data_IF_252908650552
#
_entry.id   IF_252908650552
#
_cell.length_a   1.000
_cell.length_b   1.000
_cell.length_c   1.000
_cell.angle_alpha   90.00
_cell.angle_beta   90.00
_cell.angle_gamma   90.00
#
_symmetry.space_group_name_H-M   'P 1'
#
loop_
_entity.id
_entity.type
_entity.pdbx_description
1 polymer ?
#
# COMPACT_ATOMS: atom_id res chain seq x y z
N UNK A 1 -13.93 -43.50 5.52
CA UNK A 1 -11.89 -43.16 4.60
C UNK A 1 -11.04 -44.64 5.01
N UNK A 2 -10.63 -44.60 4.41
CA UNK A 2 -9.52 -45.97 5.15
C UNK A 2 -8.42 -45.40 5.96
N UNK A 3 -8.55 -45.96 6.76
CA UNK A 3 -6.86 -45.23 7.70
C UNK A 3 -5.44 -44.93 7.17
N UNK A 4 -5.52 -45.87 6.64
CA UNK A 4 -4.12 -45.88 5.19
C UNK A 4 -4.29 -44.70 4.50
N UNK A 5 -5.62 -43.87 3.97
CA UNK A 5 -5.68 -43.29 3.32
C UNK A 5 -5.73 -41.52 3.79
N UNK A 6 -5.57 -41.64 5.00
CA UNK A 6 -5.69 -40.64 6.01
C UNK A 6 -4.46 -40.33 6.47
N UNK A 7 -3.77 -41.95 6.94
CA UNK A 7 -1.97 -41.49 6.90
C UNK A 7 -1.13 -40.78 5.13
N UNK A 8 -1.57 -41.00 4.60
CA UNK A 8 -0.92 -40.71 2.84
C UNK A 8 -1.58 -39.04 2.63
N UNK A 9 -2.35 -39.18 2.86
CA UNK A 9 -2.88 -37.48 3.04
C UNK A 9 -2.32 -36.93 3.71
N UNK A 10 -2.27 -36.92 5.02
CA UNK A 10 -1.45 -36.21 5.98
C UNK A 10 -0.21 -35.78 5.62
N UNK A 11 0.79 -37.34 5.07
CA UNK A 11 2.29 -37.21 4.56
C UNK A 11 2.23 -36.21 3.24
N UNK A 12 1.67 -35.98 2.52
CA UNK A 12 1.13 -35.76 0.79
C UNK A 12 0.91 -33.98 1.63
N UNK A 13 0.30 -33.48 2.72
CA UNK A 13 0.54 -32.14 3.21
C UNK A 13 1.44 -31.80 3.48
N UNK A 14 2.47 -31.97 3.61
CA UNK A 14 4.03 -32.16 4.25
C UNK A 14 4.86 -31.17 3.09
N UNK A 15 4.69 -31.58 1.75
CA UNK A 15 4.95 -31.87 0.77
C UNK A 15 4.93 -30.20 -0.18
N UNK A 16 5.71 -29.64 -1.04
CA UNK A 16 5.57 -28.08 -1.93
C UNK A 16 4.50 -28.59 -2.72
N UNK A 17 3.90 -27.69 -3.35
CA UNK A 17 2.41 -27.74 -4.25
C UNK A 17 2.78 -28.27 -5.25
N UNK A 18 3.50 -28.42 -5.75
CA UNK A 18 4.00 -29.36 -7.35
C UNK A 18 3.93 -31.13 -6.88
N UNK A 19 4.40 -31.29 -5.79
CA UNK A 19 4.70 -32.60 -5.50
C UNK A 19 3.33 -32.98 -4.76
N UNK A 20 2.64 -32.14 -3.72
CA UNK A 20 0.98 -32.75 -3.46
C UNK A 20 0.46 -32.52 -4.60
N UNK A 21 0.14 -31.59 -5.68
CA UNK A 21 -0.49 -32.31 -6.58
C UNK A 21 -0.40 -33.39 -7.74
N UNK A 22 1.25 -33.64 -7.59
CA UNK A 22 1.41 -35.48 -7.86
C UNK A 22 1.10 -36.71 -7.50
N UNK A 23 1.47 -36.23 -6.49
CA UNK A 23 0.36 -36.98 -5.09
C UNK A 23 -0.86 -37.26 -4.71
N UNK A 24 -1.70 -36.32 -4.68
CA UNK A 24 -2.89 -35.93 -5.38
C UNK A 24 -3.29 -36.78 -6.21
N UNK A 25 -3.06 -37.16 -7.27
CA UNK A 25 -3.44 -37.54 -8.58
C UNK A 25 -2.94 -39.23 -8.36
N UNK A 26 -2.02 -39.48 -8.14
CA UNK A 26 -1.98 -40.94 -7.50
C UNK A 26 -2.98 -41.43 -6.60
N UNK A 27 -2.98 -40.76 -5.24
CA UNK A 27 -3.92 -41.04 -4.59
C UNK A 27 -5.29 -41.12 -5.08
N UNK A 28 -5.60 -40.20 -5.96
CA UNK A 28 -7.20 -40.51 -6.82
C UNK A 28 -7.21 -41.60 -7.57
N UNK A 29 -5.90 -41.84 -8.50
CA UNK A 29 -6.08 -43.27 -9.04
C UNK A 29 -6.02 -44.63 -8.28
N UNK A 30 -4.89 -44.45 -7.15
CA UNK A 30 -4.83 -45.40 -6.03
C UNK A 30 -6.23 -46.37 -5.61
N UNK A 31 -6.94 -45.23 -5.21
CA UNK A 31 -8.42 -45.21 -4.33
C UNK A 31 -9.83 -45.08 -5.29
N UNK A 32 -9.48 -44.97 -6.60
CA UNK A 32 -10.86 -44.66 -7.38
C UNK A 32 -11.81 -43.32 -7.10
N UNK A 33 -11.12 -42.38 -6.35
CA UNK A 33 -11.53 -41.63 -5.96
C UNK A 33 -11.51 -40.28 -5.90
N UNK A 34 -12.04 -39.46 -7.15
CA UNK A 34 -11.76 -38.13 -7.61
C UNK A 34 -12.06 -36.49 -6.10
N UNK A 35 -12.86 -37.49 -5.46
CA UNK A 35 -12.60 -36.33 -4.01
C UNK A 35 -11.61 -36.17 -3.62
N UNK A 36 -10.81 -37.08 -3.53
CA UNK A 36 -9.65 -36.91 -2.71
C UNK A 36 -8.64 -35.58 -3.03
N UNK A 37 -8.66 -34.47 -1.59
CA UNK A 37 -8.31 -33.45 -2.39
C UNK A 37 -7.26 -32.98 -1.37
N UNK A 38 -5.94 -32.86 -1.24
CA UNK A 38 -4.81 -32.50 -0.18
C UNK A 38 -4.63 -31.24 0.00
N UNK A 39 -5.24 -30.30 1.18
CA UNK A 39 -5.02 -28.74 0.96
C UNK A 39 -4.19 -29.05 1.86
N UNK A 40 -3.52 -27.43 1.60
CA UNK A 40 -2.60 -26.95 2.45
C UNK A 40 -3.22 -26.62 4.23
N UNK A 41 -2.62 -27.21 5.41
CA UNK A 41 -3.25 -26.71 6.01
C UNK A 41 -4.04 -25.22 6.67
N UNK A 42 -4.05 -24.81 5.75
CA UNK A 42 -4.81 -23.20 6.06
C UNK A 42 -6.49 -23.62 5.67
N UNK A 43 -6.91 -23.67 7.18
CA UNK A 43 -8.55 -24.02 6.74
C UNK A 43 -8.99 -22.71 6.51
N UNK A 44 -9.82 -22.31 5.25
CA UNK A 44 -10.53 -21.67 4.53
C UNK A 44 -11.32 -22.08 5.15
N UNK A 45 -12.33 -20.98 5.47
CA UNK A 45 -13.82 -21.60 6.17
C UNK A 45 -14.35 -21.69 5.23
N UNK A 46 -14.99 -22.65 4.48
CA UNK A 46 -15.78 -23.43 3.65
C UNK A 46 -17.12 -22.45 3.39
N UNK A 47 -17.27 -20.88 3.05
CA UNK A 47 -18.35 -20.28 2.81
C UNK A 47 -18.59 -21.13 1.07
N UNK A 48 -19.60 -21.22 0.64
CA UNK A 48 -19.80 -22.38 -0.54
C UNK A 48 -19.19 -21.40 -1.76
N UNK A 49 -18.20 -21.81 -2.21
CA UNK A 49 -17.38 -21.49 -3.57
C UNK A 49 -18.02 -21.24 -4.70
N UNK A 50 -18.66 -20.37 -5.30
CA UNK A 50 -19.50 -20.13 -5.76
C UNK A 50 -18.29 -20.72 -7.35
N UNK A 51 -19.57 -20.98 -8.24
CA UNK A 51 -18.71 -21.92 -9.51
C UNK A 51 -18.31 -20.86 -10.34
N UNK A 52 -17.55 -20.98 -11.76
CA UNK A 52 -17.37 -19.91 -12.62
C UNK A 52 -18.29 -19.39 -13.18
N UNK A 53 -19.70 -19.86 -13.36
CA UNK A 53 -20.92 -19.41 -13.88
C UNK A 53 -21.81 -18.74 -12.76
N UNK A 54 -21.84 -18.93 -11.94
CA UNK A 54 -22.49 -18.12 -10.82
C UNK A 54 -21.68 -16.83 -10.49
N UNK A 55 -20.26 -16.67 -10.41
CA UNK A 55 -19.66 -15.49 -10.48
C UNK A 55 -19.31 -14.82 -11.52
N UNK A 56 -20.36 -15.04 -13.00
CA UNK A 56 -20.02 -14.67 -14.51
C UNK A 56 -22.05 -13.73 -13.59
N UNK A 57 -22.75 -14.34 -13.30
CA UNK A 57 -23.78 -13.74 -13.61
C UNK A 57 -24.13 -12.53 -12.29
N UNK A 58 -23.10 -13.27 -10.85
CA UNK A 58 -23.57 -12.02 -9.95
C UNK A 58 -22.66 -10.65 -10.73
N UNK A 59 -21.69 -10.38 -11.41
CA UNK A 59 -20.83 -10.02 -12.46
C UNK A 59 -21.50 -8.98 -13.47
N UNK A 60 -22.60 -9.78 -14.16
CA UNK A 60 -23.38 -9.38 -15.69
C UNK A 60 -23.67 -8.04 -14.97
N UNK A 61 -24.60 -7.99 -14.13
CA UNK A 61 -24.97 -6.21 -14.00
C UNK A 61 -24.18 -5.29 -12.99
N UNK A 62 -23.12 -5.59 -12.57
CA UNK A 62 -22.74 -4.52 -11.75
C UNK A 62 -20.99 -4.06 -12.46
N UNK A 63 -21.28 -2.50 -12.75
CA UNK A 63 -20.09 -1.58 -13.57
C UNK A 63 -19.22 -0.67 -12.59
N UNK A 64 -18.28 -1.32 -12.15
CA UNK A 64 -17.17 -1.25 -11.42
C UNK A 64 -16.22 0.29 -11.16
N UNK A 65 -16.63 0.80 -12.36
CA UNK A 65 -15.95 2.07 -12.83
C UNK A 65 -17.25 3.06 -12.02
N UNK A 66 -18.82 2.55 -12.34
CA UNK A 66 -19.60 3.06 -11.91
C UNK A 66 -19.97 3.27 -10.30
N UNK A 67 -19.37 2.54 -9.46
CA UNK A 67 -19.29 2.22 -8.13
C UNK A 67 -17.94 3.04 -7.50
N UNK A 68 -17.08 3.19 -8.04
CA UNK A 68 -15.49 4.22 -8.43
C UNK A 68 -16.17 5.84 -8.21
N UNK A 69 -16.71 5.98 -9.28
CA UNK A 69 -17.63 6.99 -9.38
C UNK A 69 -18.73 7.64 -8.64
N UNK A 70 -18.95 6.65 -7.70
CA UNK A 70 -20.52 7.30 -6.79
C UNK A 70 -19.20 7.18 -5.36
N UNK A 71 -18.03 6.55 -5.30
CA UNK A 71 -17.23 6.77 -3.81
C UNK A 71 -16.60 8.23 -4.56
N UNK A 72 -16.26 8.38 -5.08
CA UNK A 72 -15.34 10.20 -5.50
C UNK A 72 -16.45 11.04 -5.35
N UNK A 73 -17.84 10.68 -5.78
CA UNK A 73 -18.53 11.85 -6.14
C UNK A 73 -18.98 12.12 -4.49
N UNK A 74 -19.12 11.20 -3.66
CA UNK A 74 -19.68 10.90 -2.23
C UNK A 74 -18.76 11.46 -1.00
N UNK A 75 -17.01 11.24 -1.37
CA UNK A 75 -16.47 11.17 -0.35
C UNK A 75 -15.15 12.32 -0.91
N UNK A 76 -15.44 12.37 -1.79
CA UNK A 76 -13.87 13.24 -2.78
C UNK A 76 -14.59 14.15 -3.76
N UNK A 77 -16.12 14.95 -3.01
CA UNK A 77 -16.35 15.84 -4.35
C UNK A 77 -15.88 17.09 -5.04
N UNK A 78 -14.19 17.35 -4.53
CA UNK A 78 -13.62 18.36 -4.65
C UNK A 78 -13.04 18.36 -5.62
N UNK A 79 -12.38 16.54 -5.83
CA UNK A 79 -10.84 16.19 -6.48
C UNK A 79 -11.06 16.32 -7.93
N UNK A 80 -12.07 16.71 -8.50
CA UNK A 80 -12.69 17.39 -9.83
C UNK A 80 -12.48 18.62 -10.51
N UNK A 81 -12.76 19.46 -9.29
CA UNK A 81 -12.11 20.55 -9.13
C UNK A 81 -10.80 21.22 -9.26
N UNK A 82 -10.39 20.63 -8.05
CA UNK A 82 -8.93 20.19 -7.68
C UNK A 82 -7.90 19.90 -9.18
N UNK A 83 -8.38 19.10 -9.78
CA UNK A 83 -7.62 18.76 -11.44
C UNK A 83 -7.93 20.06 -12.42
N UNK A 84 -8.97 20.41 -11.66
CA UNK A 84 -9.18 21.56 -13.09
C UNK A 84 -8.34 23.12 -12.57
N UNK A 85 -7.63 22.84 -11.56
CA UNK A 85 -7.27 24.06 -11.21
C UNK A 85 -5.86 24.09 -10.91
N UNK A 86 -5.16 22.84 -11.46
CA UNK A 86 -3.75 22.52 -11.75
C UNK A 86 -3.49 23.54 -12.57
N UNK A 87 -1.91 24.30 -12.03
CA UNK A 87 -0.86 24.96 -12.91
C UNK A 87 -1.34 24.64 -14.62
N UNK A 88 -1.55 24.92 -15.27
CA UNK A 88 -1.05 24.41 -16.53
C UNK A 88 -0.40 25.42 -17.60
N UNK A 89 1.10 25.21 -17.82
CA UNK A 89 2.14 25.88 -18.17
C UNK A 89 2.35 25.78 -19.96
N UNK A 90 1.04 25.06 -20.51
CA UNK A 90 0.75 24.94 -21.75
C UNK A 90 -0.18 26.41 -22.46
N UNK A 91 0.63 27.06 -23.79
CA UNK A 91 0.26 27.57 -24.57
C UNK A 91 -1.18 27.66 -24.62
N UNK A 92 -1.92 28.40 -24.13
CA UNK A 92 -3.69 28.64 -24.07
C UNK A 92 -4.77 28.42 -25.40
N UNK A 93 -3.58 29.09 -26.47
CA UNK A 93 -3.93 28.74 -28.51
C UNK A 93 -3.85 27.47 -28.81
N UNK A 94 -3.02 26.35 -28.08
CA UNK A 94 -2.80 24.97 -28.37
C UNK A 94 -3.63 23.97 -27.57
N UNK A 95 -4.33 24.20 -26.13
CA UNK A 95 -5.14 23.39 -25.75
C UNK A 95 -6.33 22.63 -26.07
N UNK A 96 -5.85 21.76 -26.48
CA UNK A 96 -7.52 20.82 -26.86
C UNK A 96 -7.93 20.17 -25.61
N UNK A 97 -7.17 19.66 -24.51
CA UNK A 97 -7.55 19.10 -23.26
C UNK A 97 -7.34 20.24 -22.61
N UNK A 98 -8.20 19.93 -21.49
CA UNK A 98 -7.81 20.48 -19.95
C UNK A 98 -7.18 19.79 -19.06
N UNK A 99 -6.99 20.75 -17.64
CA UNK A 99 -6.33 20.13 -16.93
C UNK A 99 -6.89 18.80 -16.50
N UNK A 100 -8.06 18.90 -15.87
CA UNK A 100 -9.48 17.82 -15.63
C UNK A 100 -9.07 16.42 -16.65
N UNK A 101 -9.23 16.74 -18.05
CA UNK A 101 -8.80 15.48 -18.44
C UNK A 101 -8.04 14.87 -18.90
N UNK A 102 -6.70 15.77 -18.72
CA UNK A 102 -5.54 15.16 -18.73
C UNK A 102 -5.66 13.86 -17.37
N UNK A 103 -5.45 14.64 -16.49
CA UNK A 103 -5.29 13.84 -14.99
C UNK A 103 -6.35 13.16 -14.73
N UNK A 104 -7.14 13.08 -15.51
CA UNK A 104 -8.53 12.13 -15.22
C UNK A 104 -8.22 11.22 -16.07
N UNK A 105 -7.69 11.29 -17.03
CA UNK A 105 -7.08 10.22 -17.79
C UNK A 105 -6.25 9.23 -17.54
N UNK A 106 -5.35 10.12 -16.67
CA UNK A 106 -4.22 9.01 -16.12
C UNK A 106 -4.28 8.21 -15.18
N UNK A 107 -5.13 8.57 -14.28
CA UNK A 107 -5.21 8.16 -12.93
C UNK A 107 -6.62 6.81 -13.52
N UNK A 108 -7.40 6.82 -14.51
CA UNK A 108 -8.37 6.02 -14.27
C UNK A 108 -7.69 4.76 -15.41
N UNK A 109 -6.31 5.25 -16.43
CA UNK A 109 -5.39 4.60 -16.67
C UNK A 109 -4.83 3.52 -15.40
N UNK A 110 -4.31 4.48 -14.30
CA UNK A 110 -3.85 3.81 -13.12
C UNK A 110 -4.58 2.65 -12.56
N UNK A 111 -6.03 3.46 -12.36
CA UNK A 111 -7.02 2.63 -11.40
C UNK A 111 -7.02 0.96 -12.79
N UNK A 112 -7.36 1.23 -13.88
CA UNK A 112 -7.06 -0.39 -14.74
C UNK A 112 -6.59 -1.04 -14.67
N UNK A 113 -4.97 -0.35 -14.67
CA UNK A 113 -4.47 -1.36 -14.19
C UNK A 113 -3.58 -1.13 -15.42
N UNK A 114 -3.43 -0.14 -16.65
CA UNK A 114 -2.66 0.62 -17.62
C UNK A 114 -1.55 1.41 -17.02
N UNK A 115 -0.18 0.74 -16.98
CA UNK A 115 0.65 0.88 -16.11
C UNK A 115 1.93 2.03 -16.77
N UNK A 116 2.01 1.58 -18.39
CA UNK A 116 2.66 2.19 -19.15
C UNK A 116 2.07 3.37 -19.80
N UNK A 117 2.76 4.42 -20.29
CA UNK A 117 2.01 5.56 -21.00
C UNK A 117 1.59 4.98 -22.03
N UNK A 118 2.38 4.54 -23.36
CA UNK A 118 2.40 4.26 -24.35
C UNK A 118 0.99 3.24 -24.67
N UNK A 119 0.57 2.20 -23.68
CA UNK A 119 -0.76 1.28 -23.57
C UNK A 119 -1.74 2.09 -23.35
N UNK A 120 -1.60 3.71 -23.30
CA UNK A 120 -3.02 4.43 -23.26
C UNK A 120 -3.83 4.57 -24.67
N UNK A 121 -2.77 4.99 -25.24
CA UNK A 121 -3.31 4.81 -26.91
C UNK A 121 -4.05 3.51 -27.51
N UNK A 122 -3.25 2.50 -26.95
CA UNK A 122 -3.76 1.20 -27.24
C UNK A 122 -5.61 0.96 -27.39
N UNK A 123 -5.55 0.80 -28.94
CA UNK A 123 -7.41 0.50 -29.17
C UNK A 123 -7.91 -1.08 -28.52
N UNK A 124 -6.75 -1.57 -28.37
CA UNK A 124 -7.25 -3.42 -28.02
C UNK A 124 -7.28 -3.50 -25.86
N UNK A 125 -6.59 -2.23 -25.43
CA UNK A 125 -7.08 -2.06 -23.99
C UNK A 125 -7.13 -0.72 -23.44
N UNK A 126 -7.41 0.31 -23.69
CA UNK A 126 -7.16 1.46 -23.58
C UNK A 126 -8.06 2.46 -24.15
N UNK A 127 -8.06 2.77 -25.30
CA UNK A 127 -8.45 3.29 -26.32
C UNK A 127 -9.26 3.26 -27.02
N UNK A 128 -10.80 3.04 -26.61
CA UNK A 128 -12.18 2.46 -27.30
C UNK A 128 -13.26 3.92 -27.33
N UNK A 129 -13.97 3.70 -27.97
CA UNK A 129 -14.83 4.29 -27.91
C UNK A 129 -16.23 4.86 -27.29
N UNK A 130 -15.84 3.37 -26.08
CA UNK A 130 -16.47 3.99 -24.82
C UNK A 130 -15.96 4.29 -23.89
N UNK A 131 -14.51 3.95 -23.73
CA UNK A 131 -13.01 5.22 -23.38
C UNK A 131 -13.90 6.21 -23.36
N UNK A 132 -13.97 6.88 -24.43
CA UNK A 132 -14.18 8.34 -25.23
C UNK A 132 -15.15 8.64 -24.95
N UNK A 133 -16.22 8.17 -25.05
CA UNK A 133 -17.94 8.78 -24.52
C UNK A 133 -17.98 8.62 -22.60
N UNK A 134 -17.11 7.46 -22.15
CA UNK A 134 -17.37 7.63 -20.80
C UNK A 134 -16.55 8.56 -20.03
N UNK A 135 -14.97 9.14 -20.66
CA UNK A 135 -13.71 9.76 -20.53
C UNK A 135 -14.53 11.46 -20.29
N UNK A 136 -15.33 11.56 -21.73
CA UNK A 136 -16.32 12.49 -21.58
C UNK A 136 -17.47 13.12 -20.86
N UNK A 137 -17.78 12.07 -20.58
CA UNK A 137 -18.74 12.56 -19.70
C UNK A 137 -18.43 12.64 -17.99
N UNK A 138 -17.48 11.60 -17.43
CA UNK A 138 -16.52 11.36 -16.25
C UNK A 138 -15.86 13.49 -16.07
N UNK A 139 -15.21 14.24 -17.36
CA UNK A 139 -14.43 15.15 -17.42
C UNK A 139 -15.38 16.46 -17.75
N UNK A 140 -16.48 16.08 -18.29
CA UNK A 140 -17.65 16.90 -18.64
C UNK A 140 -17.00 18.22 -19.55
N UNK A 141 -16.30 16.88 -21.06
CA UNK A 141 -15.61 17.77 -21.94
C UNK A 141 -15.94 16.80 -22.95
N UNK A 142 -16.38 17.38 -24.10
CA UNK A 142 -17.17 16.43 -25.19
C UNK A 142 -15.46 16.20 -26.18
N UNK A 143 -14.85 14.48 -25.99
CA UNK A 143 -14.04 14.20 -26.82
C UNK A 143 -14.00 13.67 -28.05
N UNK A 144 -13.09 13.78 -28.82
CA UNK A 144 -12.84 12.89 -30.47
C UNK A 144 -12.57 11.84 -30.25
N UNK A 145 -11.46 12.20 -29.01
CA UNK A 145 -10.28 11.11 -29.22
C UNK A 145 -10.12 11.36 -27.66
N UNK A 146 -8.94 10.45 -26.74
CA UNK A 146 -8.60 10.44 -25.60
C UNK A 146 -7.27 11.13 -26.07
N UNK A 147 -6.56 11.94 -24.88
CA UNK A 147 -5.25 12.69 -25.13
C UNK A 147 -4.19 11.42 -25.10
N UNK A 148 -3.42 12.25 -26.15
CA UNK A 148 -2.42 11.18 -26.50
C UNK A 148 -1.53 10.97 -25.20
N UNK A 149 -0.46 10.04 -25.24
CA UNK A 149 0.54 9.51 -23.98
C UNK A 149 1.60 10.61 -24.19
N UNK A 150 2.02 10.98 -25.05
CA UNK A 150 2.98 12.10 -25.24
C UNK A 150 2.40 13.74 -24.49
N UNK A 151 1.06 13.93 -24.61
CA UNK A 151 0.86 15.07 -24.46
C UNK A 151 0.14 15.12 -22.65
N UNK A 152 -0.22 14.20 -22.62
CA UNK A 152 0.20 13.50 -20.90
C UNK A 152 1.36 13.74 -20.50
N UNK A 153 2.46 13.07 -21.29
CA UNK A 153 3.84 13.21 -20.70
C UNK A 153 4.44 14.23 -20.23
N UNK A 154 3.99 15.09 -21.44
CA UNK A 154 4.52 16.78 -21.83
C UNK A 154 4.09 17.68 -20.27
N UNK A 155 2.67 17.67 -20.31
CA UNK A 155 2.06 18.19 -18.75
C UNK A 155 2.39 17.40 -17.49
N UNK A 156 2.95 16.35 -17.28
CA UNK A 156 3.38 16.02 -16.15
C UNK A 156 4.64 15.93 -15.59
N UNK A 157 5.39 16.52 -16.67
CA UNK A 157 7.11 16.60 -16.53
C UNK A 157 7.01 18.32 -16.64
N UNK A 158 6.17 19.03 -16.42
CA UNK A 158 5.70 20.70 -15.93
C UNK A 158 4.83 21.02 -14.87
N UNK A 159 3.96 20.24 -14.20
CA UNK A 159 3.74 19.94 -13.34
C UNK A 159 4.21 20.33 -11.76
N UNK A 160 3.93 21.21 -10.97
CA UNK A 160 4.28 21.25 -9.48
C UNK A 160 3.43 19.91 -8.67
N UNK A 161 4.69 19.32 -8.08
CA UNK A 161 4.72 18.37 -7.10
C UNK A 161 3.63 18.91 -5.81
N UNK A 162 4.31 20.48 -5.45
CA UNK A 162 3.21 20.55 -4.38
C UNK A 162 1.76 20.77 -4.69
N UNK A 163 1.01 20.85 -5.63
CA UNK A 163 -0.14 20.58 -6.49
C UNK A 163 -0.61 19.23 -5.84
N UNK A 164 0.14 18.38 -6.72
CA UNK A 164 -0.39 17.30 -6.69
C UNK A 164 -0.42 16.27 -5.47
N UNK A 165 0.38 16.65 -4.46
CA UNK A 165 0.66 16.78 -2.65
C UNK A 165 -0.91 17.04 -2.00
N UNK A 166 -1.34 18.30 -2.54
CA UNK A 166 -2.70 18.78 -2.11
C UNK A 166 -3.90 17.87 -2.47
N UNK A 167 -3.54 17.40 -3.89
CA UNK A 167 -4.75 16.35 -4.07
C UNK A 167 -4.90 15.40 -3.22
N UNK A 168 -3.56 14.82 -3.02
CA UNK A 168 -3.59 13.84 -2.03
C UNK A 168 -3.80 13.76 -0.79
N UNK A 169 -3.51 15.21 0.36
CA UNK A 169 -4.03 15.56 1.32
C UNK A 169 -5.22 16.34 1.27
N UNK A 170 -6.01 16.66 0.69
CA UNK A 170 -7.18 16.84 0.08
C UNK A 170 -7.96 15.41 0.49
N UNK A 171 -8.10 14.15 -0.30
CA UNK A 171 -8.35 12.85 -0.16
C UNK A 171 -8.47 12.81 1.38
N UNK A 172 -6.98 12.27 2.00
CA UNK A 172 -6.87 11.58 2.82
C UNK A 172 -7.94 12.65 4.02
N UNK A 173 -7.51 13.79 3.98
CA UNK A 173 -8.05 14.81 4.94
C UNK A 173 -9.72 14.28 4.89
N UNK A 174 -10.62 14.27 3.66
CA UNK A 174 -11.97 13.84 3.30
C UNK A 174 -12.19 12.89 3.80
N UNK A 175 -11.18 11.84 3.42
CA UNK A 175 -11.35 11.01 4.50
C UNK A 175 -11.77 10.22 5.67
N UNK A 176 -10.82 10.90 6.19
CA UNK A 176 -10.52 10.78 8.11
C UNK A 176 -11.92 12.12 8.03
N UNK A 177 -12.17 12.80 7.59
CA UNK A 177 -13.43 14.12 7.85
C UNK A 177 -15.11 12.97 7.93
N UNK A 178 -14.71 11.94 6.95
CA UNK A 178 -15.91 11.69 6.62
C UNK A 178 -15.97 10.37 8.13
N UNK A 179 -15.18 10.14 8.69
CA UNK A 179 -15.36 9.50 10.22
C UNK A 179 -15.23 8.02 9.86
N UNK A 180 -15.07 7.24 8.51
CA UNK A 180 -15.06 5.96 8.13
C UNK A 180 -13.91 5.31 8.98
N UNK A 181 -13.47 5.83 9.15
CA UNK A 181 -11.90 5.31 10.12
C UNK A 181 -11.82 5.29 11.25
N UNK A 182 -12.56 6.16 11.84
CA UNK A 182 -12.60 6.02 13.50
C UNK A 182 -12.77 4.59 13.96
N UNK A 183 -12.85 3.64 13.65
CA UNK A 183 -13.19 2.45 14.31
C UNK A 183 -11.50 1.88 14.25
N UNK A 184 -10.81 2.14 13.37
CA UNK A 184 -9.73 1.76 13.15
C UNK A 184 -8.17 2.46 14.00
N UNK A 185 -9.40 3.30 14.62
CA UNK A 185 -7.87 4.22 15.49
C UNK A 185 -7.48 3.50 16.82
N UNK A 186 -6.46 3.41 17.32
CA UNK A 186 -6.19 2.93 18.78
C UNK A 186 -6.28 4.15 19.67
N UNK A 187 -7.17 4.26 20.67
CA UNK A 187 -7.53 5.16 21.73
C UNK A 187 -7.54 6.69 20.77
N UNK A 188 -8.23 7.00 19.42
CA UNK A 188 -7.93 8.12 18.94
C UNK A 188 -6.92 8.52 18.22
N UNK A 189 -5.61 7.52 18.11
CA UNK A 189 -4.71 7.63 17.61
C UNK A 189 -4.68 6.58 15.94
N UNK A 190 -4.56 7.20 14.78
CA UNK A 190 -3.86 6.64 13.86
C UNK A 190 -2.31 5.84 14.06
N UNK A 191 -2.51 4.32 13.66
CA UNK A 191 -1.22 4.00 13.23
C UNK A 191 -0.50 4.32 11.60
N UNK A 192 0.70 4.81 12.31
CA UNK A 192 1.42 5.19 11.24
C UNK A 192 2.32 4.31 10.61
N UNK A 193 2.44 3.65 9.69
CA UNK A 193 3.42 2.84 9.17
C UNK A 193 4.44 3.86 8.12
N UNK A 194 5.58 3.70 8.60
CA UNK A 194 6.87 4.25 8.10
C UNK A 194 8.13 3.50 7.74
N UNK A 195 8.15 3.21 6.68
CA UNK A 195 9.13 2.59 5.76
C UNK A 195 9.79 3.16 4.29
N UNK A 196 11.01 2.26 3.62
CA UNK A 196 11.51 3.09 2.48
C UNK A 196 11.25 1.73 1.42
N UNK A 197 11.18 2.53 0.75
CA UNK A 197 11.42 1.65 -0.76
C UNK A 197 12.11 2.11 -2.53
N UNK A 198 12.97 1.33 -2.82
CA UNK A 198 13.50 1.43 -4.12
C UNK A 198 12.40 1.48 -5.02
N UNK A 199 12.15 2.87 -6.21
CA UNK A 199 11.28 2.75 -7.25
C UNK A 199 12.63 2.13 -8.05
N UNK A 200 13.76 3.06 -8.19
CA UNK A 200 14.02 2.54 -9.32
C UNK A 200 16.18 1.89 -9.36
N UNK A 201 16.70 1.64 -10.28
CA UNK A 201 17.71 1.44 -10.06
C UNK A 201 18.31 1.43 -11.31
N UNK A 202 19.65 1.98 -11.79
CA UNK A 202 20.52 2.66 -12.83
C UNK A 202 21.82 2.60 -12.97
N UNK A 203 22.63 2.18 -13.97
CA UNK A 203 24.18 1.99 -13.94
C UNK A 203 24.79 3.59 -14.38
N UNK A 204 23.52 4.00 -14.41
CA UNK A 204 24.01 5.90 -14.32
C UNK A 204 23.16 6.62 -13.44
N UNK A 205 23.90 7.72 -13.61
CA UNK A 205 23.20 8.80 -12.32
C UNK A 205 21.75 9.50 -13.55
N UNK A 206 20.60 9.00 -12.85
CA UNK A 206 19.63 9.84 -13.15
C UNK A 206 19.46 11.19 -12.50
N UNK A 207 19.61 11.81 -13.47
CA UNK A 207 19.56 13.93 -12.88
C UNK A 207 20.04 14.07 -11.23
N UNK A 208 21.35 13.03 -11.19
CA UNK A 208 22.38 14.25 -10.46
C UNK A 208 21.99 13.37 -8.78
N UNK A 209 21.27 13.44 -8.46
CA UNK A 209 20.47 13.32 -6.78
C UNK A 209 20.34 11.72 -6.24
N UNK A 210 20.89 10.65 -7.13
CA UNK A 210 20.51 9.54 -6.68
C UNK A 210 21.21 9.13 -6.12
N UNK A 211 21.02 8.14 -4.77
CA UNK A 211 21.90 7.49 -3.83
C UNK A 211 22.09 6.25 -4.57
N UNK A 212 23.91 6.31 -4.48
CA UNK A 212 24.66 5.28 -5.21
C UNK A 212 25.25 4.27 -4.13
N UNK A 213 25.37 2.75 -4.76
CA UNK A 213 25.92 1.72 -4.20
C UNK A 213 26.63 0.88 -4.57
N UNK A 214 28.02 0.68 -4.28
CA UNK A 214 28.73 0.08 -5.27
C UNK A 214 28.74 -1.38 -4.45
N UNK A 215 28.67 -1.77 -5.91
CA UNK A 215 28.62 -3.38 -5.48
C UNK A 215 30.36 -4.02 -5.39
N UNK A 216 30.45 -4.43 -4.11
CA UNK A 216 31.92 -4.91 -3.55
C UNK A 216 32.78 -6.13 -4.61
N UNK A 217 31.82 -7.18 -4.89
CA UNK A 217 32.45 -8.08 -5.85
C UNK A 217 32.82 -7.51 -7.71
N UNK A 218 32.28 -6.15 -8.28
CA UNK A 218 31.75 -6.26 -9.40
C UNK A 218 32.54 -4.52 -9.35
N UNK A 219 32.90 -3.97 -8.44
CA UNK A 219 33.14 -2.65 -8.57
C UNK A 219 32.25 -1.83 -9.27
N UNK A 220 30.86 -2.30 -9.70
CA UNK A 220 29.95 -0.96 -10.27
C UNK A 220 29.76 -0.33 -9.22
N UNK A 221 29.12 0.95 -9.73
CA UNK A 221 28.25 1.70 -9.00
C UNK A 221 26.95 1.88 -9.31
N UNK A 222 25.71 1.09 -9.03
CA UNK A 222 24.26 1.81 -9.12
C UNK A 222 23.66 2.55 -8.22
N UNK A 223 23.01 3.40 -9.09
CA UNK A 223 22.32 4.54 -8.45
C UNK A 223 20.78 4.12 -8.64
N UNK A 224 20.11 4.63 -7.19
CA UNK A 224 18.77 4.02 -6.84
C UNK A 224 18.04 5.56 -6.50
N UNK A 225 16.72 5.60 -7.02
CA UNK A 225 15.11 6.51 -6.61
C UNK A 225 14.90 5.73 -5.53
N UNK A 226 14.70 6.43 -4.07
CA UNK A 226 14.00 6.26 -2.90
C UNK A 226 13.34 6.78 -2.54
N UNK A 227 11.89 6.37 -1.82
CA UNK A 227 11.45 7.29 -1.28
C UNK A 227 11.18 6.81 0.35
N UNK A 228 10.90 7.57 1.36
CA UNK A 228 10.09 7.29 2.58
C UNK A 228 8.43 7.46 2.31
N UNK A 229 8.11 6.33 2.59
CA UNK A 229 6.37 6.42 2.96
C UNK A 229 5.84 6.48 4.30
N UNK A 230 4.77 7.33 4.68
CA UNK A 230 4.32 6.98 5.52
C UNK A 230 2.88 6.86 5.01
N UNK A 231 2.07 5.78 5.63
CA UNK A 231 0.46 5.32 5.60
C UNK A 231 0.08 4.69 6.99
N UNK A 232 -1.19 5.96 6.79
CA UNK A 232 -2.22 5.14 8.04
C UNK A 232 -2.57 3.60 7.41
N UNK A 233 -2.81 2.74 8.39
CA UNK A 233 -3.29 1.28 8.64
C UNK A 233 -5.01 1.81 8.91
N UNK A 234 -5.68 1.53 7.76
CA UNK A 234 -7.13 1.09 8.14
C UNK A 234 -7.87 -0.30 7.89
N UNK A 235 -8.13 -0.93 8.44
CA UNK A 235 -8.40 -2.33 8.67
C UNK A 235 -7.43 -2.89 8.02
N UNK A 236 -7.90 -3.83 6.49
CA UNK A 236 -6.60 -4.31 5.83
C UNK A 236 -6.56 -3.53 4.63
N UNK A 237 -6.42 -2.50 4.36
CA UNK A 237 -5.87 -1.51 3.40
C UNK A 237 -4.11 -0.35 4.24
N UNK A 238 -3.78 0.14 3.26
CA UNK A 238 -3.15 1.41 4.08
C UNK A 238 -3.14 2.84 2.99
N UNK A 239 -3.61 3.74 3.68
CA UNK A 239 -3.07 5.02 2.53
C UNK A 239 -2.33 5.50 2.81
N UNK A 240 -1.86 6.59 1.64
CA UNK A 240 -0.40 7.04 1.91
C UNK A 240 -1.20 8.24 2.01
N UNK A 241 -0.06 8.70 3.28
CA UNK A 241 -0.57 9.82 3.72
C UNK A 241 0.82 11.18 3.73
N UNK A 242 1.63 10.91 3.08
CA UNK A 242 2.94 11.67 3.09
C UNK A 242 4.56 10.71 2.50
N UNK A 243 5.09 10.95 1.81
CA UNK A 243 5.71 11.22 1.14
C UNK A 243 7.43 11.75 1.05
N UNK A 244 8.65 11.12 1.18
CA UNK A 244 9.81 11.86 1.36
C UNK A 244 11.08 11.52 0.47
N UNK A 245 11.52 11.99 -0.35
CA UNK A 245 12.44 11.45 -1.59
C UNK A 245 13.75 11.32 -0.68
N UNK A 246 14.48 10.14 -0.85
CA UNK A 246 15.61 9.96 -0.29
C UNK A 246 16.94 10.12 -1.47
N UNK A 247 17.22 11.40 -1.15
CA UNK A 247 17.95 11.96 -2.18
C UNK A 247 19.10 12.40 -2.12
N UNK A 248 20.39 12.65 -2.39
CA UNK A 248 21.71 13.39 -2.27
C UNK A 248 21.63 14.48 -2.97
N UNK A 249 21.04 15.24 -1.91
CA UNK A 249 21.80 17.30 -2.66
C UNK A 249 22.78 17.21 -2.92
N UNK A 250 23.19 17.98 -3.86
CA UNK A 250 24.55 17.81 -4.83
C UNK A 250 25.82 17.61 -3.97
N UNK A 251 26.07 16.68 -3.94
CA UNK A 251 27.47 16.33 -3.30
C UNK A 251 28.40 16.85 -3.81
N UNK A 252 29.09 17.97 -3.12
CA UNK A 252 30.44 19.10 -3.42
C UNK A 252 31.42 17.96 -3.08
N UNK A 253 31.30 17.11 -2.41
CA UNK A 253 32.64 16.08 -1.83
C UNK A 253 32.40 14.91 -1.48
N UNK A 254 33.00 13.92 -2.71
CA UNK A 254 33.32 12.50 -1.94
C UNK A 254 32.60 11.81 -0.72
N UNK A 255 32.99 12.99 0.57
CA UNK A 255 33.67 12.85 1.89
C UNK A 255 31.87 12.85 2.24
N UNK A 256 31.00 13.52 1.78
CA UNK A 256 29.38 13.99 2.31
C UNK A 256 28.85 12.37 2.52
N UNK A 257 28.11 12.10 3.47
CA UNK A 257 27.38 11.30 3.66
C UNK A 257 25.92 11.05 2.70
N UNK A 258 25.82 10.40 2.34
CA UNK A 258 24.78 10.17 1.30
C UNK A 258 23.33 10.22 2.40
N UNK A 259 21.97 10.57 1.59
CA UNK A 259 20.86 10.52 2.22
C UNK A 259 20.25 9.18 2.83
N UNK A 260 19.32 9.66 4.04
CA UNK A 260 18.98 8.07 4.49
C UNK A 260 17.75 8.75 5.06
N UNK A 261 16.76 6.85 5.09
CA UNK A 261 15.45 6.88 5.95
C UNK A 261 15.24 7.71 7.39
N UNK A 262 16.30 7.88 7.71
CA UNK A 262 15.80 8.56 9.33
C UNK A 262 16.27 10.62 8.57
N UNK A 263 16.80 10.77 8.09
CA UNK A 263 16.96 12.08 7.33
C UNK A 263 16.02 12.10 6.73
N UNK A 264 15.30 11.43 5.53
CA UNK A 264 13.90 11.77 5.50
C UNK A 264 13.01 11.67 6.06
N UNK A 265 13.27 11.30 7.34
CA UNK A 265 11.43 10.83 8.06
C UNK A 265 11.98 12.66 9.01
N UNK A 266 13.44 13.18 9.36
CA UNK A 266 13.16 14.29 9.67
C UNK A 266 12.55 15.50 9.30
N UNK A 267 13.07 15.74 8.20
CA UNK A 267 11.78 16.63 7.17
C UNK A 267 10.35 15.75 6.87
N UNK A 268 9.85 14.61 6.79
CA UNK A 268 8.84 14.51 6.86
C UNK A 268 8.43 14.68 8.59
N UNK A 269 8.43 14.35 9.35
CA UNK A 269 7.90 14.75 10.39
C UNK A 269 7.14 16.13 10.84
N UNK A 270 7.74 17.05 10.57
CA UNK A 270 7.23 18.41 11.08
C UNK A 270 5.81 18.74 9.64
N UNK A 271 6.31 18.30 8.26
CA UNK A 271 5.33 18.38 7.06
C UNK A 271 4.05 17.86 7.81
N UNK A 272 4.61 16.28 8.31
CA UNK A 272 3.19 15.79 8.22
C UNK A 272 2.43 16.40 10.01
N UNK A 273 2.98 16.90 11.11
CA UNK A 273 2.18 17.57 12.34
C UNK A 273 1.35 18.67 11.23
N UNK A 274 2.15 19.51 10.64
CA UNK A 274 1.56 20.88 9.74
C UNK A 274 0.71 20.31 9.43
N UNK A 275 0.41 19.52 8.49
CA UNK A 275 -0.39 19.29 7.85
C UNK A 275 -1.92 18.74 8.45
N UNK A 276 -1.60 17.95 9.09
CA UNK A 276 -2.86 17.30 10.12
C UNK A 276 -2.34 17.39 11.83
N UNK A 277 -2.59 18.52 12.06
CA UNK A 277 -2.02 19.00 13.32
C UNK A 277 -2.90 18.61 14.32
N UNK A 278 -4.23 18.24 14.22
CA UNK A 278 -5.06 16.89 15.19
C UNK A 278 -5.44 15.76 15.32
N UNK A 279 -4.43 15.17 14.15
CA UNK A 279 -3.77 13.55 14.69
C UNK A 279 -3.18 13.48 15.22
N UNK A 280 -3.51 12.40 15.84
CA UNK A 280 -2.61 11.36 16.71
C UNK A 280 -1.84 10.52 16.19
N UNK A 281 -0.54 9.79 16.04
CA UNK A 281 -0.44 9.46 15.64
C UNK A 281 0.66 8.11 16.40
N UNK A 282 0.82 6.78 16.20
CA UNK A 282 1.35 5.83 16.55
C UNK A 282 2.32 5.72 15.35
N UNK A 283 3.72 5.66 16.00
CA UNK A 283 4.42 5.31 14.60
C UNK A 283 5.07 4.08 14.69
N UNK A 284 4.91 3.42 13.54
CA UNK A 284 5.33 2.11 13.58
C UNK A 284 6.71 1.95 12.43
N UNK A 285 7.67 1.61 12.85
CA UNK A 285 8.71 1.36 11.91
C UNK A 285 9.63 0.08 11.89
N UNK A 286 10.27 -0.49 11.30
CA UNK A 286 11.42 -1.37 11.93
C UNK A 286 12.61 -1.05 12.79
N UNK A 287 13.42 -1.94 13.24
CA UNK A 287 14.27 -1.89 14.08
C UNK A 287 15.51 -0.55 13.71
N UNK A 288 15.88 -0.25 12.22
CA UNK A 288 16.08 1.12 11.64
C UNK A 288 15.88 2.24 12.26
N UNK A 289 14.28 2.28 13.00
CA UNK A 289 13.78 3.40 13.68
C UNK A 289 14.29 3.61 14.94
N UNK A 290 14.28 2.59 15.79
CA UNK A 290 14.50 2.46 16.99
C UNK A 290 15.72 2.97 17.48
N UNK A 291 15.97 4.18 17.06
CA UNK A 291 16.93 5.10 17.48
C UNK A 291 17.05 6.10 18.42
N UNK A 292 17.57 6.77 19.46
CA UNK A 292 17.56 8.28 20.38
C UNK A 292 16.68 9.14 19.43
N UNK A 293 17.26 9.59 18.08
CA UNK A 293 16.74 10.44 17.78
C UNK A 293 14.92 10.90 16.93
N UNK A 294 14.64 9.28 16.44
CA UNK A 294 13.72 8.81 16.15
C UNK A 294 12.41 8.85 17.25
N UNK A 295 12.81 8.44 18.67
CA UNK A 295 12.35 8.98 19.49
C UNK A 295 12.32 9.85 19.90
N UNK A 296 12.54 10.84 19.93
CA UNK A 296 12.53 12.45 20.55
C UNK A 296 12.01 12.91 19.81
N UNK A 297 12.35 12.53 18.26
CA UNK A 297 11.17 12.86 16.84
C UNK A 297 9.39 13.25 17.55
N UNK A 298 9.10 11.77 17.78
CA UNK A 298 7.90 11.40 18.14
C UNK A 298 7.02 11.91 19.60
N UNK A 299 8.18 11.98 20.01
CA UNK A 299 8.04 13.16 21.64
C UNK A 299 7.81 14.47 21.31
N UNK A 300 8.78 15.14 20.65
CA UNK A 300 8.57 16.31 20.19
C UNK A 300 7.21 16.62 19.16
N UNK A 301 6.39 15.79 18.35
CA UNK A 301 5.39 15.71 17.54
C UNK A 301 4.01 15.63 18.71
N UNK A 302 4.61 15.16 20.00
CA UNK A 302 3.57 14.32 20.88
C UNK A 302 3.02 12.97 19.86
N UNK A 303 3.41 12.22 19.82
CA UNK A 303 3.41 10.67 18.89
C UNK A 303 3.57 9.75 19.70
N UNK A 304 2.76 8.80 19.47
CA UNK A 304 3.22 7.41 20.50
C UNK A 304 4.47 6.50 19.46
N UNK A 305 4.86 5.73 19.83
CA UNK A 305 5.39 4.76 18.81
C UNK A 305 5.74 3.23 19.01
N UNK A 306 5.76 2.22 18.09
CA UNK A 306 6.11 0.78 18.54
C UNK A 306 7.23 0.67 17.43
N UNK A 307 8.44 0.09 17.52
CA UNK A 307 9.62 0.11 16.82
C UNK A 307 10.21 -1.14 17.17
N UNK A 308 10.60 -2.06 16.12
CA UNK A 308 11.05 -3.41 16.54
C UNK A 308 12.53 -3.16 16.97
N UNK A 309 12.60 -3.84 18.02
CA UNK A 309 13.87 -4.56 18.83
C UNK A 309 14.71 -5.41 18.45
N UNK A 310 15.82 -5.10 17.75
CA UNK A 310 16.76 -6.31 17.38
C UNK A 310 17.88 -5.84 18.26
N UNK A 311 18.74 -7.45 18.43
CA UNK A 311 19.53 -7.20 19.10
C UNK A 311 21.02 -6.43 18.76
N UNK A 312 21.15 -6.40 17.10
CA UNK A 312 22.15 -5.74 16.30
C UNK A 312 22.37 -4.16 16.39
N UNK A 313 21.32 -3.41 16.85
CA UNK A 313 20.84 -2.37 16.35
C UNK A 313 21.30 -1.63 18.19
N UNK A 314 20.30 -2.12 19.14
CA UNK A 314 20.04 -1.73 20.12
C UNK A 314 20.45 -2.71 21.33
N UNK A 315 21.67 -3.21 21.63
CA UNK A 315 22.06 -4.79 22.44
C UNK A 315 22.00 -4.03 23.85
N UNK A 316 22.13 -3.10 24.06
CA UNK A 316 21.89 -3.07 25.95
C UNK A 316 20.54 -3.44 26.23
N UNK A 317 19.30 -2.52 25.18
CA UNK A 317 18.04 -2.67 25.67
C UNK A 317 17.60 -3.76 25.52
N UNK A 318 18.48 -4.63 24.41
CA UNK A 318 18.01 -5.81 24.51
C UNK A 318 18.24 -6.92 25.45
N UNK A 319 19.43 -6.59 26.12
CA UNK A 319 19.97 -7.62 27.15
C UNK A 319 19.07 -7.18 28.53
N UNK A 320 19.23 -5.81 28.64
CA UNK A 320 18.46 -5.46 29.51
C UNK A 320 17.09 -6.00 29.78
N UNK A 321 16.44 -5.91 28.39
CA UNK A 321 14.94 -6.80 28.64
C UNK A 321 14.96 -7.90 28.39
N UNK A 322 16.05 -8.99 28.45
CA UNK A 322 15.88 -10.31 28.68
C UNK A 322 16.40 -10.59 30.33
N UNK A 323 16.79 -9.55 31.01
CA UNK A 323 16.94 -9.72 32.15
C UNK A 323 16.00 -9.60 32.72
N UNK A 324 15.45 -8.11 32.89
CA UNK A 324 14.57 -7.28 33.48
C UNK A 324 13.01 -7.66 32.73
N UNK A 325 12.67 -8.94 32.68
CA UNK A 325 11.04 -9.20 32.44
C UNK A 325 10.07 -9.03 33.58
N UNK A 326 8.98 -8.54 33.69
CA UNK A 326 8.38 -7.59 34.81
C UNK A 326 6.73 -8.69 34.46
N UNK A 327 6.66 -9.61 33.44
CA UNK A 327 5.42 -9.77 32.83
C UNK A 327 5.49 -11.08 32.13
N UNK A 328 5.16 -12.14 32.08
CA UNK A 328 4.98 -13.47 31.22
C UNK A 328 3.47 -13.60 31.13
N UNK A 329 3.30 -14.12 29.95
CA UNK A 329 1.86 -14.96 29.82
C UNK A 329 2.46 -16.05 28.78
N UNK A 330 1.97 -17.54 28.96
CA UNK A 330 2.59 -18.44 28.09
C UNK A 330 1.45 -19.06 27.79
N UNK A 331 1.02 -19.34 27.26
CA UNK A 331 0.31 -20.17 26.52
C UNK A 331 0.81 -21.73 25.81
N UNK A 332 0.09 -22.66 25.32
CA UNK A 332 0.52 -23.60 24.37
C UNK A 332 0.68 -23.32 22.92
N UNK A 333 0.58 -21.78 22.68
CA UNK A 333 0.73 -21.60 21.25
C UNK A 333 1.47 -19.80 20.90
N UNK A 334 1.03 -19.16 22.49
CA UNK A 334 1.48 -18.20 21.93
C UNK A 334 2.08 -17.46 22.96
N UNK A 335 3.26 -16.98 23.52
CA UNK A 335 4.39 -16.36 24.76
C UNK A 335 4.55 -14.77 24.69
N UNK A 336 4.01 -14.20 25.79
CA UNK A 336 4.08 -12.77 25.68
C UNK A 336 5.26 -12.36 26.74
N UNK A 337 6.20 -11.51 26.89
CA UNK A 337 6.71 -10.69 27.97
C UNK A 337 7.15 -9.08 27.71
N UNK A 338 7.00 -9.02 28.94
CA UNK A 338 6.80 -7.36 29.10
C UNK A 338 7.64 -7.27 29.78
N UNK A 339 8.66 -5.45 29.38
CA UNK A 339 9.57 -5.07 30.96
C UNK A 339 9.26 -3.89 30.62
N UNK A 340 8.36 -2.76 31.70
CA UNK A 340 8.44 -2.08 32.16
C UNK A 340 8.86 -0.65 32.16
N UNK A 341 10.16 -0.68 32.56
CA UNK A 341 10.98 0.26 33.03
C UNK A 341 12.53 0.75 32.20
N UNK A 342 12.54 0.06 30.77
CA UNK A 342 14.16 0.42 30.40
C UNK A 342 14.19 1.46 29.99
N UNK A 343 15.32 1.55 30.54
CA UNK A 343 16.06 3.13 30.41
C UNK A 343 17.44 3.18 29.59
N UNK A 344 17.32 3.92 28.45
CA UNK A 344 18.41 4.19 27.27
C UNK A 344 18.98 5.10 27.32
N UNK A 345 19.90 6.18 27.31
CA UNK A 345 20.11 7.42 27.76
C UNK A 345 19.11 8.04 28.18
N UNK A 346 18.50 9.18 27.84
CA UNK A 346 17.43 10.41 28.70
C UNK A 346 16.04 9.51 28.56
N UNK A 347 16.06 8.26 27.86
CA UNK A 347 14.69 7.66 27.31
C UNK A 347 14.24 6.62 28.40
N UNK A 348 12.85 6.17 28.79
CA UNK A 348 12.32 5.07 29.22
C UNK A 348 11.07 4.84 28.54
N UNK A 349 11.53 3.59 28.22
CA UNK A 349 10.27 2.55 27.18
C UNK A 349 9.88 1.43 27.75
N UNK A 350 9.07 0.96 27.35
CA UNK A 350 8.47 -0.17 27.51
C UNK A 350 9.10 -1.51 26.52
N UNK A 351 9.80 -2.55 26.37
CA UNK A 351 10.52 -3.60 25.68
C UNK A 351 9.04 -4.32 25.93
N UNK A 352 8.35 -5.84 24.52
CA UNK A 352 7.69 -6.41 24.80
C UNK A 352 8.08 -7.37 23.81
N UNK A 353 7.98 -9.04 23.94
CA UNK A 353 8.07 -9.88 23.25
C UNK A 353 7.08 -10.96 22.97
N UNK A 354 7.07 -11.18 21.99
CA UNK A 354 5.62 -11.97 21.26
C UNK A 354 6.39 -12.89 20.57
N UNK A 355 6.27 -14.84 21.35
CA UNK A 355 6.48 -15.34 20.35
C UNK A 355 5.64 -17.15 19.70
N UNK A 356 5.89 -16.91 18.67
CA UNK A 356 4.82 -18.12 17.96
C UNK A 356 5.07 -19.14 17.27
N UNK A 357 4.55 -20.26 17.18
CA UNK A 357 5.28 -20.97 16.28
C UNK A 357 4.41 -21.14 15.10
N UNK A 358 5.46 -20.66 13.99
CA UNK A 358 5.08 -20.85 12.43
C UNK A 358 5.67 -21.89 11.91
N UNK A 359 4.62 -22.76 11.11
CA UNK A 359 5.08 -24.22 10.61
C UNK A 359 6.50 -24.70 11.28
N UNK A 360 6.34 -24.61 12.05
CA UNK A 360 7.31 -25.74 13.25
C UNK A 360 8.58 -25.08 13.75
N UNK A 361 8.66 -23.65 13.20
CA UNK A 361 9.59 -22.76 13.49
C UNK A 361 9.22 -22.03 14.59
N UNK A 362 10.14 -21.63 15.83
CA UNK A 362 9.50 -20.30 16.84
C UNK A 362 10.06 -19.10 16.16
N UNK A 363 8.90 -18.25 15.64
CA UNK A 363 9.52 -16.92 15.65
C UNK A 363 9.08 -15.39 16.36
N UNK A 364 9.94 -14.64 16.76
CA UNK A 364 10.50 -14.14 18.21
C UNK A 364 9.94 -12.96 17.49
N UNK A 365 9.48 -11.74 17.78
CA UNK A 365 8.86 -10.51 17.48
C UNK A 365 9.02 -9.38 18.98
N UNK A 366 10.19 -8.86 19.01
CA UNK A 366 10.22 -7.73 19.78
C UNK A 366 10.67 -6.09 19.91
N UNK A 367 10.02 -5.52 20.01
CA UNK A 367 9.28 -4.29 20.51
C UNK A 367 9.68 -3.25 21.42
N UNK A 368 9.88 -1.78 21.05
CA UNK A 368 9.80 -0.90 21.73
C UNK A 368 8.84 -0.33 21.53
N UNK A 369 8.21 0.60 23.11
CA UNK A 369 7.07 1.41 23.27
C UNK A 369 7.22 2.33 23.96
N UNK A 370 6.65 3.89 24.06
CA UNK A 370 6.38 4.40 24.77
C UNK A 370 4.84 4.10 25.36
N UNK A 371 3.99 3.76 24.41
CA UNK A 371 2.65 3.22 25.07
C UNK A 371 2.37 3.12 26.59
N UNK A 372 1.28 2.90 27.25
CA UNK A 372 0.96 2.55 28.18
C UNK A 372 0.70 1.19 27.86
N UNK A 373 1.33 -0.35 28.48
CA UNK A 373 0.89 -1.49 28.00
C UNK A 373 0.96 -2.50 29.13
N UNK A 374 -0.10 -2.94 29.22
CA UNK A 374 -0.77 -3.43 30.45
C UNK A 374 -0.85 -5.13 30.09
N UNK A 375 -1.14 -6.08 30.53
CA UNK A 375 -1.76 -7.33 31.06
C UNK A 375 -2.79 -7.94 29.91
N UNK A 376 -3.69 -6.69 29.64
CA UNK A 376 -4.93 -6.66 28.78
C UNK A 376 -4.73 -6.39 27.80
N UNK A 377 -3.76 -4.99 27.38
CA UNK A 377 -3.77 -4.63 25.75
C UNK A 377 -2.39 -4.87 25.04
N UNK A 378 -1.59 -5.82 25.42
CA UNK A 378 -0.60 -6.42 25.23
C UNK A 378 -0.64 -6.91 23.66
N UNK A 379 -1.82 -7.86 23.88
CA UNK A 379 -1.77 -8.57 22.26
C UNK A 379 -2.41 -7.66 21.21
N UNK A 380 -2.92 -6.51 21.52
CA UNK A 380 -3.43 -5.33 20.57
C UNK A 380 -1.89 -4.69 20.45
N UNK A 381 -1.40 -3.99 21.40
CA UNK A 381 0.16 -3.54 20.89
C UNK A 381 0.60 -4.42 19.84
N UNK A 382 0.64 -5.75 20.51
CA UNK A 382 2.22 -7.07 19.80
C UNK A 382 1.39 -6.72 17.91
N UNK A 383 -0.08 -6.72 17.91
CA UNK A 383 -0.75 -6.86 16.44
C UNK A 383 -0.41 -5.27 16.41
N UNK A 384 -0.36 -4.24 16.68
CA UNK A 384 0.03 -3.40 16.40
C UNK A 384 1.48 -3.02 15.31
N UNK A 385 2.42 -3.60 16.31
CA UNK A 385 3.66 -3.63 15.65
C UNK A 385 3.75 -5.02 14.68
N UNK A 386 3.07 -5.73 14.91
CA UNK A 386 2.89 -6.83 13.53
C UNK A 386 2.62 -6.29 12.45
N UNK A 387 1.24 -5.35 12.23
CA UNK A 387 0.84 -4.70 10.98
C UNK A 387 2.03 -3.81 10.44
N UNK A 388 3.23 -3.55 10.86
CA UNK A 388 4.15 -3.10 10.32
C UNK A 388 4.38 -3.53 8.58
N UNK A 389 4.27 -4.78 8.72
CA UNK A 389 4.22 -5.56 7.84
C UNK A 389 3.62 -5.28 6.23
N UNK A 390 1.72 -4.00 6.69
CA UNK A 390 1.22 -4.39 6.00
C UNK A 390 1.66 -2.98 4.79
N UNK A 391 2.50 -2.34 5.28
CA UNK A 391 3.19 -1.37 4.03
C UNK A 391 4.13 -2.02 2.97
N UNK A 392 4.47 -2.96 3.72
CA UNK A 392 5.38 -3.68 2.59
C UNK A 392 4.12 -4.59 1.77
N UNK A 393 3.32 -5.74 2.04
CA UNK A 393 2.52 -6.63 1.34
C UNK A 393 1.22 -5.44 0.76
N UNK A 394 0.30 -4.59 1.22
CA UNK A 394 -0.88 -4.22 0.81
C UNK A 394 -0.62 -3.16 -0.03
N UNK A 395 1.12 -2.46 0.68
CA UNK A 395 1.63 -0.95 0.05
C UNK A 395 2.57 -1.58 -1.26
N UNK A 396 4.08 -1.30 -0.73
CA UNK A 396 4.89 -1.68 -1.81
C UNK A 396 4.63 -2.85 -2.65
N UNK A 397 4.25 -4.10 -2.05
CA UNK A 397 4.54 -4.83 -3.12
C UNK A 397 3.08 -5.22 -4.27
N UNK A 398 2.82 -4.44 -3.88
CA UNK A 398 0.97 -4.44 -4.70
C UNK A 398 1.52 -3.11 -5.91
N UNK A 399 2.21 -2.21 -5.66
CA UNK A 399 2.46 -1.00 -6.35
C UNK A 399 4.18 -1.60 -7.48
N UNK A 400 4.69 -2.72 -7.05
CA UNK A 400 5.90 -3.43 -7.69
C UNK A 400 5.47 -4.27 -8.03
N UNK A 401 4.81 -5.29 -7.50
CA UNK A 401 4.50 -6.77 -8.41
C UNK A 401 2.92 -6.90 -8.79
N UNK A 402 2.40 -5.98 -8.41
CA UNK A 402 1.06 -6.01 -8.45
C UNK A 402 0.13 -5.35 -9.75
N UNK A 403 -0.54 -4.31 -9.64
CA UNK A 403 -1.28 -3.44 -10.63
C UNK A 403 -0.77 -2.28 -10.74
N UNK A 404 0.33 -1.66 -10.26
CA UNK A 404 0.82 -0.12 -10.69
C UNK A 404 2.69 -0.76 -11.63
N UNK A 405 3.48 -1.68 -11.34
CA UNK A 405 4.69 -1.82 -11.51
C UNK A 405 5.72 -0.76 -11.16
N UNK A 406 5.61 -0.09 -10.26
CA UNK A 406 6.20 1.10 -9.97
C UNK A 406 8.05 1.14 -10.17
N UNK A 407 8.23 0.23 -10.37
CA UNK A 407 9.89 -0.12 -10.62
C UNK A 407 10.44 -0.34 -12.23
N UNK A 408 8.81 0.31 -12.80
CA UNK A 408 9.25 0.61 -14.55
C UNK A 408 8.83 1.98 -14.51
N UNK A 409 10.08 2.71 -15.32
CA UNK A 409 10.67 3.97 -15.18
C UNK A 409 9.48 4.55 -16.26
N UNK A 410 8.53 5.65 -15.92
CA UNK A 410 7.44 5.80 -16.56
C UNK A 410 8.81 7.32 -17.64
N UNK A 411 9.59 7.80 -17.19
CA UNK A 411 10.19 8.80 -17.80
C UNK A 411 11.90 9.48 -17.37
N UNK A 412 12.67 9.88 -18.51
CA UNK A 412 13.63 10.12 -17.57
C UNK A 412 14.10 11.55 -16.75
N UNK A 413 12.83 12.10 -17.03
CA UNK A 413 12.44 13.05 -16.32
C UNK A 413 12.54 13.11 -14.94
N UNK A 414 13.23 14.01 -13.95
CA UNK A 414 12.98 13.99 -12.59
C UNK A 414 11.12 13.82 -11.88
N UNK A 415 11.10 15.39 -12.80
CA UNK A 415 9.89 15.85 -11.91
C UNK A 415 8.82 14.55 -12.35
N UNK A 416 8.44 14.12 -13.87
CA UNK A 416 7.55 13.42 -14.25
C UNK A 416 7.46 11.88 -13.24
N UNK A 417 8.71 11.55 -12.91
CA UNK A 417 9.03 10.43 -12.42
C UNK A 417 8.58 10.26 -10.92
N UNK A 418 8.58 11.59 -9.93
CA UNK A 418 8.13 11.98 -9.01
C UNK A 418 6.67 12.02 -9.11
N UNK A 419 6.02 13.05 -9.98
CA UNK A 419 3.97 13.12 -10.38
C UNK A 419 4.06 11.40 -10.50
N UNK A 420 4.25 11.01 -11.39
CA UNK A 420 3.61 9.63 -11.46
C UNK A 420 4.25 8.92 -10.33
N UNK A 421 4.90 8.82 -9.52
CA UNK A 421 4.65 8.02 -8.46
C UNK A 421 3.68 8.69 -7.34
N UNK A 422 3.65 10.03 -7.09
CA UNK A 422 2.16 10.34 -6.75
C UNK A 422 0.53 9.89 -7.24
N UNK A 423 0.88 10.23 -8.74
CA UNK A 423 -0.54 9.42 -9.51
C UNK A 423 -0.65 8.22 -8.63
N UNK A 424 0.09 7.06 -8.87
CA UNK A 424 0.12 6.02 -7.92
C UNK A 424 -0.67 6.41 -6.90
N UNK A 425 0.31 6.63 -5.77
CA UNK A 425 -0.51 6.84 -4.68
C UNK A 425 -2.27 7.06 -4.53
N UNK A 426 -2.40 8.09 -5.28
CA UNK A 426 -3.85 8.46 -5.24
C UNK A 426 -4.76 7.06 -5.89
N UNK A 427 -4.42 6.95 -6.93
CA UNK A 427 -4.81 5.69 -7.82
C UNK A 427 -5.05 4.29 -6.89
N UNK A 428 -3.84 4.22 -6.20
CA UNK A 428 -3.96 3.58 -5.07
C UNK A 428 -4.77 3.35 -3.99
N UNK A 429 -5.07 4.53 -3.51
CA UNK A 429 -6.24 5.00 -2.44
C UNK A 429 -7.38 4.70 -3.13
N UNK A 430 -7.98 5.04 -4.61
CA UNK A 430 -9.34 5.19 -5.11
C UNK A 430 -9.13 3.59 -5.09
N UNK A 431 -8.35 2.60 -5.62
CA UNK A 431 -8.65 1.14 -5.60
C UNK A 431 -8.69 0.29 -4.36
N UNK A 432 -7.96 0.67 -3.44
CA UNK A 432 -8.73 0.10 -1.77
C UNK A 432 -9.70 0.34 -1.75
N UNK A 433 -9.81 1.97 -1.75
CA UNK A 433 -11.55 2.32 -1.15
C UNK A 433 -12.74 1.39 -2.10
N UNK A 434 -12.19 1.24 -3.40
CA UNK A 434 -13.32 -0.06 -3.92
C UNK A 434 -12.89 -1.09 -3.68
N UNK A 435 -11.76 -1.80 -3.75
CA UNK A 435 -12.02 -3.02 -3.72
C UNK A 435 -12.00 -3.62 -2.28
N UNK A 436 -11.65 -3.14 -1.14
CA UNK A 436 -12.04 -3.24 0.23
C UNK A 436 -12.93 -2.31 0.95
N UNK A 437 -13.48 -1.21 0.30
CA UNK A 437 -14.58 -0.80 1.13
C UNK A 437 -15.53 -0.89 0.52
N UNK A 438 -16.09 -0.78 -0.30
CA UNK A 438 -17.35 -1.44 -1.28
C UNK A 438 -18.04 -2.19 -1.15
N UNK A 439 -19.34 -2.65 -0.50
CA UNK A 439 -19.79 -4.37 -0.28
C UNK A 439 -20.18 -4.58 -1.81
N UNK A 440 -20.54 -3.90 -2.77
CA UNK A 440 -20.63 -4.24 -4.38
C UNK A 440 -19.80 -5.62 -4.60
N UNK A 441 -18.63 -4.69 -4.64
CA UNK A 441 -17.09 -5.28 -5.26
C UNK A 441 -16.74 -6.80 -3.92
N UNK A 442 -17.44 -6.46 -2.66
CA UNK A 442 -16.98 -7.55 -1.41
C UNK A 442 -18.00 -8.92 -1.90
N UNK A 443 -19.22 -8.74 -2.27
CA UNK A 443 -20.59 -9.86 -2.45
C UNK A 443 -19.91 -10.10 -3.54
N UNK A 444 -19.02 -9.77 -5.05
CA UNK A 444 -18.81 -10.49 -5.65
C UNK A 444 -17.80 -11.41 -5.31
N UNK A 445 -16.89 -11.95 -4.32
CA UNK A 445 -16.52 -12.80 -3.65
C UNK A 445 -15.01 -12.98 -4.84
N UNK A 446 -14.36 -11.95 -5.63
CA UNK A 446 -13.25 -12.04 -6.38
C UNK A 446 -12.09 -12.47 -5.71
N UNK A 447 -11.23 -13.14 -6.16
CA UNK A 447 -10.26 -14.24 -5.91
C UNK A 447 -8.81 -13.23 -5.91
N UNK A 448 -8.97 -12.68 -7.32
CA UNK A 448 -7.23 -11.92 -7.20
C UNK A 448 -7.89 -10.29 -7.80
N UNK A 449 -7.19 -9.58 -7.33
CA UNK A 449 -6.71 -8.01 -7.77
C UNK A 449 -6.44 -7.69 -9.50
N UNK A 450 -6.28 -8.69 -10.11
CA UNK A 450 -6.15 -9.28 -11.42
C UNK A 450 -7.64 -9.23 -12.11
N UNK A 451 -8.58 -10.09 -11.46
CA UNK A 451 -9.69 -9.95 -11.58
C UNK A 451 -10.71 -8.96 -11.69
N UNK A 452 -10.38 -7.61 -10.39
CA UNK A 452 -10.35 -6.73 -10.22
C UNK A 452 -10.48 -5.68 -11.49
N UNK A 453 -9.19 -5.94 -11.71
CA UNK A 453 -8.10 -5.15 -12.93
C UNK A 453 -9.10 -5.34 -14.21
N UNK A 454 -9.20 -6.28 -14.68
CA UNK A 454 -10.14 -6.53 -15.83
C UNK A 454 -11.88 -6.61 -15.84
N UNK A 455 -12.23 -6.19 -14.94
CA UNK A 455 -13.52 -6.00 -14.19
C UNK A 455 -13.49 -4.42 -14.14
N UNK A 456 -12.83 -3.77 -13.81
CA UNK A 456 -12.91 -2.12 -14.02
C UNK A 456 -12.57 -1.90 -15.26
N UNK A 457 -11.49 -2.34 -16.22
CA UNK A 457 -10.97 -2.21 -17.36
C UNK A 457 -12.36 -2.55 -18.45
N UNK A 458 -12.85 -3.30 -18.46
CA UNK A 458 -14.17 -3.74 -19.21
C UNK A 458 -15.06 -2.74 -18.68
N UNK A 459 -15.32 -2.64 -18.07
CA UNK A 459 -16.57 -1.71 -17.39
C UNK A 459 -16.32 0.04 -17.90
N UNK A 460 -14.89 0.37 -18.12
CA UNK A 460 -14.12 1.27 -18.72
C UNK A 460 -14.82 1.56 -20.38
N UNK A 461 -13.81 0.10 -21.01
CA UNK A 461 -13.57 0.24 -22.53
C UNK A 461 -14.48 -0.65 -23.20
N UNK A 462 -15.72 -1.04 -22.73
CA UNK A 462 -16.59 -1.91 -23.12
C UNK A 462 -18.52 -1.82 -23.05
N UNK A 463 -18.28 -0.71 -21.41
CA UNK A 463 -19.98 -0.46 -21.53
C UNK A 463 -20.09 1.13 -21.53
N UNK A 464 -21.03 1.74 -21.88
CA UNK A 464 -21.01 3.35 -21.82
C UNK A 464 -22.04 3.08 -20.12
N UNK A 465 -20.82 4.65 -19.61
CA UNK A 465 -21.34 4.35 -18.53
C UNK A 465 -22.62 6.05 -17.76
N UNK A 466 -23.64 5.70 -17.57
CA UNK A 466 -24.66 6.55 -17.25
C UNK A 466 -24.26 7.34 -15.91
N UNK A 467 -23.91 8.27 -15.88
CA UNK A 467 -23.76 9.18 -14.67
C UNK A 467 -25.09 9.94 -13.94
N UNK A 468 -26.19 10.09 -15.08
CA UNK A 468 -27.33 10.27 -14.25
C UNK A 468 -27.79 9.80 -13.31
N UNK A 469 -28.76 10.44 -12.09
CA UNK A 469 -29.51 9.57 -11.24
C UNK A 469 -28.62 8.54 -10.35
N UNK A 470 -27.10 9.12 -10.44
CA UNK A 470 -26.57 8.19 -8.98
C UNK A 470 -26.84 8.09 -7.85
N UNK A 471 -27.26 6.84 -7.67
CA UNK A 471 -27.54 6.56 -5.84
C UNK A 471 -26.67 6.92 -5.32
N UNK A 472 -26.27 7.69 -4.09
CA UNK A 472 -25.07 7.96 -3.43
C UNK A 472 -25.31 7.85 -2.24
N UNK A 473 -26.66 6.90 -1.52
CA UNK A 473 -27.20 5.85 -0.21
C UNK A 473 -26.32 5.02 0.22
N UNK A 474 -24.83 5.07 0.43
CA UNK A 474 -23.77 3.99 0.57
C UNK A 474 -23.16 4.12 1.59
N UNK A 475 -22.10 3.17 2.30
CA UNK A 475 -21.23 3.50 3.12
C UNK A 475 -20.00 2.85 2.96
N UNK A 476 -18.93 2.88 3.02
CA UNK A 476 -17.53 1.93 3.36
C UNK A 476 -17.68 1.51 4.40
N UNK A 477 -16.96 0.30 4.01
CA UNK A 477 -16.66 -0.34 5.60
C UNK A 477 -15.69 -1.02 5.32
N UNK A 478 -15.01 -0.87 6.37
CA UNK A 478 -12.96 -1.33 6.17
C UNK A 478 -13.07 -2.24 7.70
N UNK A 479 -13.54 -3.78 7.44
CA UNK A 479 -12.96 -4.63 8.33
C UNK A 479 -12.21 -5.08 8.73
#
# INVERSE_FOLDING_TARGET
>A
MCDELKKEVEEAKKFGRSKRRKKERELQKKYNDKSIHIMSGKTFNKGEALNKKQRRELVKDKNLVKELIKIIKKYLPQITKLCSELTDKRNKSYITYNMRTIITTRLFALVCGITTMTEINNTDKFNTEETIKNLSSICNQSLKEIPDWQTIQDVIEELDINEIENIRKYIVTALIRSKMFDKCSYNGAFQLLVDATGISSHDYNLNGNCITKKHKKTNTVKYYKQVLEAKIVVGNIVISLDTEWIENEDMKTEKEKQDCEINAFKRMAPRIKKNYPKLKFIITGDALYATTSMINICKDQKWNYIFNLKKDRLKRVYEDFQDNVNYKNETNKENYKLSRGIRFKENTFKALSYQEMQNDKLVIFNYITDLSVTNYNIEEIVSMGRRRWKIENEGFNEQKNGTYRISHLCSRNDNAIKIHYYFIQIAHILRQLLECGCKVVKDMKLKTKREVSNLITNALTSLIINLENLEINFQLRFD
#
